data_IF_185088886057
#
_entry.id   IF_185088886057
#
_cell.length_a   1.000
_cell.length_b   1.000
_cell.length_c   1.000
_cell.angle_alpha   90.00
_cell.angle_beta   90.00
_cell.angle_gamma   90.00
#
_symmetry.space_group_name_H-M   'P 1'
#
loop_
_entity.id
_entity.type
_entity.pdbx_description
1 polymer ?
#
# COMPACT_ATOMS: atom_id res chain seq x y z
N UNK A 1 16.86 19.57 7.38
CA UNK A 1 16.21 18.89 6.83
C UNK A 1 16.20 17.13 6.68
N UNK A 2 15.86 16.34 7.87
CA UNK A 2 16.33 15.18 7.99
C UNK A 2 15.67 13.85 7.31
N UNK A 3 16.66 13.47 6.64
CA UNK A 3 16.55 12.89 5.77
C UNK A 3 16.31 11.11 6.45
N UNK A 4 15.74 10.36 7.01
CA UNK A 4 15.65 9.48 7.94
C UNK A 4 16.41 8.13 7.05
N UNK A 5 17.61 8.08 7.57
CA UNK A 5 18.24 6.52 7.37
C UNK A 5 17.41 5.48 7.64
N UNK A 6 16.68 4.91 6.11
CA UNK A 6 16.35 3.66 6.24
C UNK A 6 17.26 2.35 6.35
N UNK A 7 17.10 1.42 7.53
CA UNK A 7 17.84 0.47 7.31
C UNK A 7 17.80 -0.25 6.48
N UNK A 8 18.91 -1.50 5.81
CA UNK A 8 19.16 -1.99 4.71
C UNK A 8 18.31 -3.30 4.47
N UNK A 9 17.81 -4.00 5.82
CA UNK A 9 16.73 -4.76 5.75
C UNK A 9 15.57 -4.55 5.44
N UNK A 10 15.02 -3.37 5.04
CA UNK A 10 13.73 -2.71 5.07
C UNK A 10 13.94 -2.12 3.58
N UNK A 11 14.99 -2.60 2.62
CA UNK A 11 14.47 -1.49 1.17
C UNK A 11 13.88 -2.34 0.95
N UNK A 12 11.91 -1.63 0.33
CA UNK A 12 10.78 -1.56 -0.24
C UNK A 12 11.17 -1.96 -1.51
N UNK A 13 10.89 -3.46 -2.49
CA UNK A 13 11.16 -3.64 -3.42
C UNK A 13 9.77 -3.06 -4.17
N UNK A 14 9.79 -2.29 -5.00
CA UNK A 14 8.39 -1.53 -6.10
C UNK A 14 7.37 -2.84 -6.19
N UNK A 15 6.68 -3.47 -5.69
CA UNK A 15 5.57 -4.33 -6.31
C UNK A 15 5.06 -4.34 -7.91
N UNK A 16 5.67 -3.52 -8.78
CA UNK A 16 4.74 -3.09 -9.86
C UNK A 16 5.94 -3.46 -10.81
N UNK A 17 7.19 -3.03 -10.19
CA UNK A 17 8.40 -3.12 -11.13
C UNK A 17 9.58 -3.80 -10.90
N UNK A 18 9.89 -4.09 -9.34
CA UNK A 18 10.74 -4.89 -9.08
C UNK A 18 11.87 -3.48 -8.67
N UNK A 19 11.82 -2.58 -8.78
CA UNK A 19 13.22 -1.53 -8.57
C UNK A 19 13.11 -1.37 -6.86
N UNK A 20 14.25 -1.41 -6.46
CA UNK A 20 14.22 -0.75 -5.02
C UNK A 20 14.26 0.71 -4.73
N UNK A 21 14.49 1.64 -5.89
CA UNK A 21 14.34 3.03 -5.69
C UNK A 21 12.99 3.54 -5.07
N UNK A 22 12.91 3.44 -3.86
CA UNK A 22 11.39 3.96 -3.24
C UNK A 22 11.53 4.72 -2.57
N UNK A 23 10.84 5.77 -2.33
CA UNK A 23 10.80 6.88 -1.41
C UNK A 23 9.23 6.40 -0.50
N UNK A 24 9.10 6.37 0.70
CA UNK A 24 8.82 6.40 1.73
C UNK A 24 8.09 7.17 2.48
N UNK A 25 6.54 7.54 2.34
CA UNK A 25 5.66 8.31 3.20
C UNK A 25 5.23 7.53 4.25
N UNK A 26 5.63 8.05 5.67
CA UNK A 26 5.21 7.69 7.25
C UNK A 26 3.96 8.70 7.37
N UNK A 27 3.07 7.58 7.68
CA UNK A 27 1.77 8.57 8.43
C UNK A 27 2.25 9.03 9.73
N UNK A 28 2.24 10.33 10.30
CA UNK A 28 2.45 10.31 11.85
C UNK A 28 1.47 9.75 12.72
N UNK A 29 2.04 9.23 13.81
CA UNK A 29 1.92 8.80 14.82
C UNK A 29 1.13 9.98 16.00
N UNK A 30 1.20 11.08 16.39
CA UNK A 30 1.12 12.00 17.22
C UNK A 30 1.22 13.22 16.32
N UNK A 31 0.32 14.54 16.40
CA UNK A 31 0.04 15.45 16.40
C UNK A 31 -0.47 15.67 14.71
N UNK A 32 -0.82 17.37 14.10
CA UNK A 32 -1.46 17.51 12.73
C UNK A 32 0.23 17.60 12.03
N UNK A 33 0.10 16.34 11.62
CA UNK A 33 0.99 15.68 10.68
C UNK A 33 -0.62 15.79 9.21
N UNK A 34 -0.53 16.05 8.20
CA UNK A 34 -1.51 16.28 7.43
C UNK A 34 -1.28 14.41 6.79
N UNK A 35 -0.79 14.00 6.56
CA UNK A 35 -0.27 12.74 6.12
C UNK A 35 -1.29 11.72 7.27
N UNK A 36 -2.04 11.35 6.79
CA UNK A 36 -2.88 10.12 7.14
C UNK A 36 -2.55 8.85 6.67
N UNK A 37 -2.32 8.77 5.75
CA UNK A 37 -2.11 7.33 5.10
C UNK A 37 -0.54 7.14 5.14
N UNK A 38 0.39 5.88 5.20
CA UNK A 38 1.33 5.30 4.72
C UNK A 38 1.26 4.67 3.50
N UNK A 39 2.24 5.24 2.09
CA UNK A 39 2.99 4.62 1.76
C UNK A 39 4.02 4.63 0.90
N UNK A 40 4.59 4.04 0.04
CA UNK A 40 5.56 4.46 -0.72
C UNK A 40 5.52 4.79 -2.47
N UNK A 41 6.49 5.59 -2.71
CA UNK A 41 6.27 5.79 -3.96
C UNK A 41 7.58 5.37 -4.79
N UNK A 42 7.71 4.63 -5.82
CA UNK A 42 8.81 4.03 -6.82
C UNK A 42 9.13 5.50 -7.73
N UNK A 43 10.72 5.49 -7.33
CA UNK A 43 11.06 6.55 -8.52
C UNK A 43 11.18 6.66 -10.13
N UNK A 44 10.92 4.91 -9.77
CA UNK A 44 11.52 4.23 -11.67
C UNK A 44 10.30 4.08 -12.15
N UNK A 45 8.99 3.69 -11.75
CA UNK A 45 7.84 3.73 -12.25
C UNK A 45 6.66 4.52 -12.03
N UNK A 46 7.48 5.63 -10.74
CA UNK A 46 6.10 6.58 -10.25
C UNK A 46 5.22 6.27 -9.82
N UNK A 47 5.23 4.50 -9.55
CA UNK A 47 3.88 4.02 -8.90
C UNK A 47 4.00 3.96 -7.50
N UNK A 48 2.72 4.66 -7.12
CA UNK A 48 2.40 4.86 -5.38
C UNK A 48 1.65 3.63 -4.63
N UNK A 49 2.34 2.86 -4.05
CA UNK A 49 2.08 1.68 -3.56
C UNK A 49 1.23 1.77 -2.21
N UNK A 50 0.24 1.56 -1.93
CA UNK A 50 -0.11 1.93 -0.01
C UNK A 50 0.07 0.88 0.87
N UNK A 51 -0.03 0.84 1.66
CA UNK A 51 1.01 -0.09 3.03
C UNK A 51 -0.50 0.20 4.37
N UNK A 52 -0.65 1.31 4.27
CA UNK A 52 -1.80 1.60 5.57
C UNK A 52 -2.91 2.75 4.86
N UNK A 53 -3.82 3.03 5.06
CA UNK A 53 -5.02 3.64 4.83
C UNK A 53 -5.85 3.76 5.47
N UNK A 54 -5.98 5.31 6.27
CA UNK A 54 -6.74 5.39 7.27
C UNK A 54 -8.59 5.85 6.57
N UNK A 55 -9.40 5.08 7.21
CA UNK A 55 -10.91 5.41 7.13
C UNK A 55 -11.48 5.58 8.11
N UNK A 56 -12.67 6.15 8.06
CA UNK A 56 -14.13 6.93 8.90
C UNK A 56 -14.29 5.69 9.66
N UNK A 57 -15.66 5.75 10.41
CA UNK A 57 -16.30 4.83 10.76
C UNK A 57 -17.39 4.54 9.78
N UNK A 58 -17.48 5.92 8.93
CA UNK A 58 -17.89 5.99 8.01
C UNK A 58 -18.17 5.28 6.69
N UNK A 59 -17.02 5.22 6.10
CA UNK A 59 -16.31 4.69 5.21
C UNK A 59 -16.62 3.48 5.41
N UNK A 60 -15.79 2.78 6.92
CA UNK A 60 -15.94 1.74 7.05
C UNK A 60 -17.49 0.60 6.95
N UNK A 61 -18.56 1.48 7.31
CA UNK A 61 -19.74 0.54 6.64
C UNK A 61 -20.22 1.21 5.29
N UNK A 62 -20.06 1.67 4.42
CA UNK A 62 -19.74 1.43 3.13
C UNK A 62 -19.09 0.98 2.39
N UNK A 63 -17.79 0.72 2.65
CA UNK A 63 -16.87 0.11 2.07
C UNK A 63 -16.72 -1.33 2.06
N UNK A 64 -17.75 -1.83 2.78
CA UNK A 64 -17.17 -3.11 3.14
C UNK A 64 -15.60 -3.67 4.00
N UNK A 65 -14.98 -3.04 3.89
CA UNK A 65 -13.67 -3.01 4.70
C UNK A 65 -13.46 -4.13 5.92
N UNK A 66 -13.34 -5.17 5.56
CA UNK A 66 -12.75 -6.35 6.49
C UNK A 66 -11.63 -7.08 6.40
N UNK A 67 -11.10 -7.63 6.95
CA UNK A 67 -9.82 -8.86 6.35
C UNK A 67 -10.33 -9.88 5.44
N UNK A 68 -8.71 -9.64 4.24
CA UNK A 68 -9.13 -10.26 3.58
C UNK A 68 -10.14 -10.08 2.52
N UNK A 69 -10.37 -8.79 2.36
CA UNK A 69 -11.46 -8.23 1.31
C UNK A 69 -10.35 -7.32 0.14
N UNK A 70 -10.79 -7.14 -0.51
CA UNK A 70 -10.04 -5.93 -1.48
C UNK A 70 -10.22 -4.66 -1.63
N UNK A 71 -9.35 -4.07 -0.92
CA UNK A 71 -9.28 -2.30 -1.25
C UNK A 71 -8.95 -1.81 -2.44
N UNK A 72 -9.77 -1.20 -3.27
CA UNK A 72 -9.03 -0.41 -4.56
C UNK A 72 -8.78 0.59 -4.83
N UNK A 73 -7.96 1.27 -5.14
CA UNK A 73 -7.38 2.52 -5.15
C UNK A 73 -7.80 3.22 -6.82
N UNK A 74 -8.83 3.65 -6.34
CA UNK A 74 -9.74 4.40 -7.88
C UNK A 74 -8.89 5.04 -9.06
N UNK A 75 -8.11 6.14 -8.39
CA UNK A 75 -7.51 6.45 -8.94
C UNK A 75 -6.14 6.21 -9.89
N UNK A 76 -5.39 4.96 -9.21
CA UNK A 76 -4.35 4.02 -9.69
C UNK A 76 -4.97 3.06 -10.55
N UNK A 77 -5.97 2.75 -9.91
CA UNK A 77 -6.58 1.28 -10.42
C UNK A 77 -5.97 0.25 -10.37
N UNK A 78 -5.26 0.29 -8.90
CA UNK A 78 -4.37 -0.75 -8.26
C UNK A 78 -5.24 -1.69 -7.16
N UNK A 79 -4.95 -2.57 -7.10
CA UNK A 79 -6.01 -3.83 -5.77
C UNK A 79 -4.64 -4.20 -4.65
N UNK A 80 -5.59 -3.89 -3.72
CA UNK A 80 -4.85 -4.73 -2.35
C UNK A 80 -5.64 -5.12 -1.40
N UNK A 81 -4.97 -6.69 -1.33
CA UNK A 81 -5.55 -7.42 -0.12
C UNK A 81 -5.56 -6.33 1.38
N UNK A 82 -6.95 -6.69 1.65
CA UNK A 82 -6.90 -6.21 3.37
C UNK A 82 -5.89 -7.09 4.37
N UNK A 83 -5.40 -7.07 4.61
CA UNK A 83 -4.38 -7.95 5.38
C UNK A 83 -4.35 -7.96 6.73
N UNK A 84 -4.76 -6.64 7.97
CA UNK A 84 -5.56 -6.40 8.84
C UNK A 84 -6.25 -5.18 9.14
N UNK A 85 -7.15 -5.55 9.98
CA UNK A 85 -8.21 -3.80 9.89
C UNK A 85 -7.83 -3.39 11.82
N UNK A 86 -7.47 -2.18 12.16
CA UNK A 86 -7.46 -1.78 13.31
C UNK A 86 -7.98 -0.49 13.55
N UNK A 87 -8.98 -0.71 14.69
CA UNK A 87 -9.45 0.93 15.27
C UNK A 87 -8.60 1.81 15.94
N UNK A 88 -8.52 2.55 15.47
CA UNK A 88 -7.20 3.31 16.76
C UNK A 88 -8.02 4.56 17.25
N UNK A 89 -9.41 4.67 17.29
CA UNK A 89 -9.78 6.03 17.92
C UNK A 89 -11.24 5.89 17.57
N UNK A 90 -12.13 6.93 18.26
CA UNK A 90 -13.86 6.72 18.03
C UNK A 90 -13.71 6.60 16.56
N UNK A 91 -13.13 7.39 15.45
CA UNK A 91 -13.65 7.58 13.95
C UNK A 91 -12.79 7.38 13.25
N UNK A 92 -11.35 6.37 13.81
CA UNK A 92 -10.33 5.81 12.68
C UNK A 92 -10.28 4.54 12.87
N UNK A 93 -10.03 4.61 11.49
CA UNK A 93 -9.41 2.92 11.34
C UNK A 93 -8.46 2.22 10.28
N UNK A 94 -7.73 1.98 10.67
CA UNK A 94 -6.45 1.35 9.82
C UNK A 94 -6.59 0.18 9.02
N UNK A 95 -6.66 0.04 7.32
CA UNK A 95 -6.59 -1.01 6.74
C UNK A 95 -4.96 -1.05 6.33
N UNK A 96 -4.20 -1.96 6.82
CA UNK A 96 -2.70 -2.63 6.45
C UNK A 96 -3.40 -3.73 5.04
N UNK A 97 -2.73 -2.96 3.87
CA UNK A 97 -2.88 -3.45 2.73
C UNK A 97 -1.59 -3.96 1.98
N UNK A 98 -1.63 -5.36 1.55
CA UNK A 98 -0.70 -6.17 0.64
C UNK A 98 -1.11 -5.95 -0.92
N UNK A 99 -0.36 -5.34 -1.97
CA UNK A 99 -0.56 -5.14 -3.17
C UNK A 99 -0.82 -6.49 -4.23
N UNK A 100 -1.93 -6.46 -4.47
CA UNK A 100 -2.10 -7.45 -5.76
C UNK A 100 -1.70 -7.34 -6.94
N UNK A 101 -0.32 -7.90 -7.33
CA UNK A 101 0.29 -7.63 -8.29
C UNK A 101 -0.53 -8.95 -9.11
N UNK A 102 -1.37 -8.20 -10.52
CA UNK A 102 -1.74 -9.56 -11.15
C UNK A 102 -0.03 -9.94 -11.76
N UNK A 103 -0.27 -11.46 -11.13
CA UNK A 103 1.30 -11.74 -11.57
C UNK A 103 1.01 -12.13 -13.40
N UNK A 104 1.86 -11.45 -14.00
CA UNK A 104 1.98 -12.13 -15.41
C UNK A 104 2.00 -13.45 -15.73
N UNK A 105 1.30 -14.03 -16.73
CA UNK A 105 1.00 -15.13 -17.43
C UNK A 105 2.27 -15.64 -17.42
N UNK A 106 2.49 -16.92 -16.56
CA UNK A 106 3.37 -17.84 -16.80
C UNK A 106 4.03 -17.69 -18.25
N UNK A 107 5.17 -16.88 -18.96
CA UNK A 107 5.74 -17.22 -20.46
C UNK A 107 5.11 -18.92 -20.63
N UNK A 108 3.68 -18.33 -22.08
CA UNK A 108 3.90 -19.78 -22.25
C UNK A 108 5.32 -19.92 -23.12
N UNK A 109 5.10 -21.27 -22.41
CA UNK A 109 6.31 -22.32 -23.06
C UNK A 109 6.09 -22.68 -24.42
N UNK A 110 6.53 -22.32 -25.44
CA UNK A 110 6.34 -22.55 -26.65
C UNK A 110 7.72 -23.68 -27.04
N UNK A 111 7.32 -24.69 -26.32
CA UNK A 111 8.15 -25.82 -27.05
C UNK A 111 7.54 -26.66 -27.78
N UNK A 112 7.78 -25.94 -28.66
CA UNK A 112 7.18 -26.81 -30.37
C UNK A 112 8.58 -27.76 -30.64
N UNK A 113 8.14 -28.83 -30.32
CA UNK A 113 9.03 -30.00 -31.08
C UNK A 113 7.83 -31.03 -31.62
#
# INVERSE_FOLDING_TARGET
MAEAQIPASQRRRCPWCGSEHTRLMLRGFTGPTDERDQYFTCRDCGMLTYEIVSKTARDMRFGQYRLGATFRDTARQTRYRIIRVLKVGNNEHLLYLKPLIRQDQPPADNSNE
#
